data_IF_056958304222
#
_entry.id   IF_056958304222
#
_cell.length_a   1.000
_cell.length_b   1.000
_cell.length_c   1.000
_cell.angle_alpha   90.00
_cell.angle_beta   90.00
_cell.angle_gamma   90.00
#
_symmetry.space_group_name_H-M   'P 1'
#
loop_
_entity.id
_entity.type
_entity.pdbx_description
1 polymer ?
#
# COMPACT_ATOMS: atom_id res chain seq x y z
N UNK A 1 2.82 4.69 8.51
CA UNK A 1 3.68 4.56 9.88
C UNK A 1 4.71 3.38 8.99
N UNK A 2 4.86 2.23 8.25
CA UNK A 2 5.99 1.29 8.13
C UNK A 2 6.94 1.95 7.46
N UNK A 3 7.07 2.67 6.22
CA UNK A 3 7.88 3.76 5.54
C UNK A 3 8.87 4.66 7.08
N UNK A 4 7.98 5.45 7.88
CA UNK A 4 9.14 6.17 8.93
C UNK A 4 9.89 5.48 9.69
N UNK A 5 9.12 4.19 9.98
CA UNK A 5 9.63 3.40 10.86
C UNK A 5 11.27 2.63 10.02
N UNK A 6 10.95 2.16 9.32
CA UNK A 6 12.17 1.50 8.31
C UNK A 6 12.86 2.63 7.68
N UNK A 7 12.40 3.63 7.50
CA UNK A 7 13.61 4.76 7.45
C UNK A 7 14.51 5.36 8.60
N UNK A 8 13.68 5.31 9.45
CA UNK A 8 14.57 5.11 11.21
C UNK A 8 15.44 4.23 11.41
N UNK A 9 15.64 3.45 10.65
CA UNK A 9 16.23 1.91 11.04
C UNK A 9 17.08 2.09 10.32
N UNK A 10 17.40 2.93 8.87
CA UNK A 10 18.58 3.18 7.92
C UNK A 10 18.15 2.47 6.75
N UNK A 11 16.93 2.16 6.52
CA UNK A 11 16.46 1.39 5.42
C UNK A 11 16.36 1.99 4.34
N UNK A 12 16.60 2.28 2.77
CA UNK A 12 15.86 3.00 1.75
C UNK A 12 14.94 1.70 2.00
N UNK A 13 13.63 2.95 1.58
CA UNK A 13 12.22 2.40 1.36
C UNK A 13 11.73 3.32 -0.28
N UNK A 14 11.09 2.22 -0.85
CA UNK A 14 9.94 2.94 -1.75
C UNK A 14 8.64 2.28 -1.59
N UNK A 15 7.90 3.41 -1.43
CA UNK A 15 6.60 2.94 -0.56
C UNK A 15 5.32 3.49 -1.72
N UNK A 16 5.00 1.82 -1.85
CA UNK A 16 3.56 2.08 -2.88
C UNK A 16 1.87 2.03 -2.04
N UNK A 17 1.30 2.66 -2.11
CA UNK A 17 0.11 3.22 -1.38
C UNK A 17 -0.92 2.41 -2.54
N UNK A 18 -1.82 1.72 -1.47
CA UNK A 18 -2.91 0.74 -2.33
C UNK A 18 -4.12 1.94 -1.80
N UNK A 19 -4.22 2.84 -1.12
CA UNK A 19 -5.73 3.37 -0.36
C UNK A 19 -4.81 4.84 -0.02
N UNK A 20 -5.63 5.83 -0.46
CA UNK A 20 -5.32 7.14 0.57
C UNK A 20 -6.80 7.32 0.89
N UNK A 21 -7.40 7.53 2.56
CA UNK A 21 -8.35 7.90 3.42
C UNK A 21 -7.64 9.19 3.77
N UNK A 22 -8.74 10.45 4.23
CA UNK A 22 -9.06 11.55 5.16
C UNK A 22 -9.88 10.94 6.49
N UNK A 23 -9.71 11.85 7.70
CA UNK A 23 -10.68 11.66 7.99
C UNK A 23 -11.33 13.10 8.05
N UNK A 24 -12.40 12.98 8.09
CA UNK A 24 -13.20 14.52 8.63
C UNK A 24 -13.38 14.15 10.33
N UNK A 25 -12.89 15.10 10.87
CA UNK A 25 -13.89 15.20 12.28
C UNK A 25 -14.71 16.17 11.86
N UNK A 26 -16.13 16.03 12.33
CA UNK A 26 -17.34 16.90 12.09
C UNK A 26 -17.18 17.65 13.12
N UNK A 27 -17.28 19.25 12.87
CA UNK A 27 -17.73 19.77 14.10
C UNK A 27 -19.01 19.68 14.68
N UNK A 28 -19.30 19.66 16.05
CA UNK A 28 -20.24 18.85 16.52
C UNK A 28 -21.60 19.86 16.53
N UNK A 29 -22.55 19.56 15.81
CA UNK A 29 -23.98 19.70 16.00
C UNK A 29 -25.14 18.75 15.22
N UNK A 30 -25.47 17.73 16.01
CA UNK A 30 -27.03 17.19 15.66
C UNK A 30 -26.27 15.49 15.21
N UNK A 31 -27.39 14.87 16.23
CA UNK A 31 -27.29 12.89 16.07
C UNK A 31 -28.36 12.72 15.06
N UNK A 32 -27.98 12.52 13.25
CA UNK A 32 -28.90 11.54 12.78
C UNK A 32 -28.75 10.45 12.63
N UNK A 33 -29.50 9.15 12.25
CA UNK A 33 -29.24 7.64 12.22
C UNK A 33 -28.84 7.21 10.82
N UNK A 34 -27.45 6.44 10.75
CA UNK A 34 -26.97 6.15 9.63
C UNK A 34 -26.50 4.32 9.40
N UNK A 35 -27.35 4.31 8.52
CA UNK A 35 -27.78 2.77 7.96
C UNK A 35 -26.46 1.97 8.14
N UNK A 36 -25.90 0.75 8.42
CA UNK A 36 -25.03 -0.12 8.23
C UNK A 36 -24.62 -0.30 6.69
N UNK A 37 -23.84 0.16 6.35
CA UNK A 37 -22.85 0.56 4.76
C UNK A 37 -21.73 0.10 5.51
N UNK A 38 -21.34 -0.92 4.42
CA UNK A 38 -19.84 -1.43 4.89
C UNK A 38 -18.18 -0.99 4.79
N UNK A 39 -18.28 0.22 5.67
CA UNK A 39 -17.03 0.70 5.55
C UNK A 39 -15.84 0.31 6.19
N UNK A 40 -15.06 -0.53 6.06
CA UNK A 40 -13.61 -0.86 6.42
C UNK A 40 -12.64 0.44 6.27
N UNK A 41 -12.99 1.50 7.34
CA UNK A 41 -11.94 2.46 7.79
C UNK A 41 -11.18 2.48 8.96
N UNK A 42 -9.92 2.55 8.44
CA UNK A 42 -8.92 2.32 9.40
C UNK A 42 -8.40 3.80 10.32
N UNK A 43 -8.23 2.57 11.70
CA UNK A 43 -8.12 3.05 13.24
C UNK A 43 -9.83 3.89 13.55
N UNK A 44 -10.70 2.95 13.67
CA UNK A 44 -10.99 2.99 15.19
C UNK A 44 -11.60 4.26 15.72
N UNK A 45 -11.97 4.71 15.09
CA UNK A 45 -13.17 6.20 16.07
C UNK A 45 -13.63 7.60 15.24
N UNK A 46 -13.13 7.44 13.68
CA UNK A 46 -13.86 8.56 12.56
C UNK A 46 -14.88 8.31 11.99
N UNK A 47 -15.95 9.11 12.62
CA UNK A 47 -17.01 8.98 11.64
C UNK A 47 -17.54 9.11 10.16
N UNK A 48 -16.74 9.63 9.77
CA UNK A 48 -16.64 10.13 8.13
C UNK A 48 -15.52 9.84 7.91
N UNK A 49 -15.12 9.38 7.01
CA UNK A 49 -13.92 8.75 6.27
C UNK A 49 -14.33 9.26 4.62
N UNK A 50 -12.83 10.03 3.48
CA UNK A 50 -13.49 10.28 2.33
C UNK A 50 -11.83 9.71 2.01
N UNK A 51 -12.18 9.03 0.71
CA UNK A 51 -10.54 8.61 0.54
C UNK A 51 -11.02 7.82 -1.08
N UNK A 52 -9.92 7.33 -2.11
CA UNK A 52 -10.12 6.91 -2.79
C UNK A 52 -9.21 5.17 -2.64
N UNK A 53 -9.59 4.18 -3.22
CA UNK A 53 -8.77 2.96 -3.73
C UNK A 53 -7.56 3.45 -5.01
N UNK A 54 -6.25 3.21 -4.74
CA UNK A 54 -5.60 2.89 -6.25
C UNK A 54 -6.12 1.97 -6.84
N UNK A 55 -6.19 2.88 -7.93
CA UNK A 55 -6.45 1.21 -9.40
C UNK A 55 -5.31 0.52 -9.32
N UNK A 56 -5.37 -0.62 -9.98
CA UNK A 56 -4.50 -1.56 -9.90
C UNK A 56 -3.56 -0.86 -11.43
N UNK A 57 -3.73 -0.50 -12.28
CA UNK A 57 -3.51 0.24 -13.48
C UNK A 57 -2.35 1.04 -13.05
N UNK A 58 -2.83 2.08 -12.18
CA UNK A 58 -1.93 3.27 -11.37
C UNK A 58 -0.98 2.52 -10.62
N UNK A 59 -1.18 1.12 -9.85
CA UNK A 59 0.29 0.80 -9.00
C UNK A 59 0.97 0.44 -9.75
N UNK A 60 0.87 -0.57 -11.13
CA UNK A 60 1.32 -0.89 -11.90
C UNK A 60 2.53 0.37 -13.09
N UNK A 61 1.76 1.78 -13.36
CA UNK A 61 2.35 2.80 -13.76
C UNK A 61 3.56 2.95 -12.66
N UNK A 62 3.52 2.98 -11.46
CA UNK A 62 4.00 3.71 -10.52
C UNK A 62 5.88 2.52 -10.33
N UNK A 63 5.15 1.09 -10.23
CA UNK A 63 6.17 0.40 -10.28
C UNK A 63 6.91 0.36 -11.53
N UNK A 64 6.43 0.89 -12.65
CA UNK A 64 7.29 1.27 -14.18
C UNK A 64 7.96 2.44 -14.03
N UNK A 65 7.47 3.39 -13.23
CA UNK A 65 8.32 4.43 -12.91
C UNK A 65 9.51 4.32 -12.20
N UNK A 66 9.45 3.53 -10.98
CA UNK A 66 10.22 3.30 -10.10
C UNK A 66 11.48 2.15 -11.27
N UNK A 67 11.05 1.45 -12.19
CA UNK A 67 12.11 0.46 -13.14
C UNK A 67 12.64 1.79 -13.98
N UNK A 68 12.33 2.36 -14.09
CA UNK A 68 12.83 3.69 -15.38
C UNK A 68 13.70 4.31 -14.72
N UNK A 69 13.52 4.54 -13.70
CA UNK A 69 14.43 5.19 -12.57
C UNK A 69 15.49 4.12 -12.10
N UNK A 70 15.50 3.30 -12.23
CA UNK A 70 16.72 2.21 -11.81
C UNK A 70 16.38 1.84 -10.66
N UNK A 71 15.19 2.30 -9.71
CA UNK A 71 14.97 2.32 -8.48
C UNK A 71 14.07 0.51 -7.76
N UNK A 72 14.49 -0.51 -8.39
CA UNK A 72 13.75 -1.64 -8.82
C UNK A 72 14.36 -2.97 -8.38
N UNK A 73 15.93 -2.19 -7.72
CA UNK A 73 16.91 -3.89 -7.08
C UNK A 73 16.70 -3.62 -5.55
N UNK A 74 15.08 -4.04 -5.04
CA UNK A 74 14.70 -4.73 -3.93
C UNK A 74 14.96 -5.88 -3.05
N UNK A 75 15.62 -5.85 -1.74
CA UNK A 75 15.63 -7.49 -1.38
C UNK A 75 14.45 -7.51 -0.89
N UNK A 76 13.71 -6.92 -0.26
CA UNK A 76 12.82 -6.65 0.43
C UNK A 76 11.42 -6.12 -0.45
N UNK A 77 10.17 -6.97 -0.27
CA UNK A 77 8.93 -6.26 -0.88
C UNK A 77 7.87 -6.66 0.55
N UNK A 78 7.28 -5.62 1.07
CA UNK A 78 6.03 -5.55 2.41
C UNK A 78 5.20 -5.12 1.74
N UNK A 79 4.08 -6.23 2.08
CA UNK A 79 2.57 -5.60 0.96
C UNK A 79 1.13 -5.99 2.38
N UNK A 80 0.86 -4.44 2.82
CA UNK A 80 -0.21 -4.43 3.59
C UNK A 80 -1.56 -4.60 3.06
N UNK A 81 -2.71 -3.47 3.30
CA UNK A 81 -3.74 -3.79 2.92
C UNK A 81 -4.43 -3.47 1.67
N UNK A 82 -4.82 -4.70 1.48
CA UNK A 82 -5.01 -4.29 -0.43
C UNK A 82 -6.54 -4.79 -0.63
N UNK A 83 -6.91 -3.70 -0.89
CA UNK A 83 -8.65 -3.36 -0.76
C UNK A 83 -9.27 -4.40 -2.16
N UNK A 84 -8.76 -5.07 -2.85
CA UNK A 84 -9.41 -5.74 -4.01
C UNK A 84 -8.52 -6.59 -4.75
N UNK A 85 -9.04 -7.44 -5.26
CA UNK A 85 -8.13 -8.68 -6.28
C UNK A 85 -7.16 -8.17 -7.17
N UNK A 86 -7.92 -6.73 -8.01
CA UNK A 86 -7.15 -6.71 -8.96
C UNK A 86 -5.27 -5.93 -8.09
N UNK A 87 -5.72 -5.47 -7.29
CA UNK A 87 -4.39 -5.19 -6.34
C UNK A 87 -3.47 -6.15 -6.01
N UNK A 88 -3.83 -7.19 -5.53
CA UNK A 88 -3.39 -8.10 -4.71
C UNK A 88 -2.83 -9.00 -6.19
N UNK A 89 -3.51 -8.94 -7.45
CA UNK A 89 -2.76 -9.35 -8.27
C UNK A 89 -1.88 -9.03 -8.90
N UNK A 90 -1.90 -7.67 -8.90
CA UNK A 90 -0.74 -6.54 -9.33
C UNK A 90 0.64 -6.24 -8.34
N UNK A 91 0.62 -6.75 -6.68
CA UNK A 91 1.46 -7.20 -5.99
C UNK A 91 2.03 -8.27 -6.54
N UNK A 92 1.46 -9.02 -6.50
CA UNK A 92 1.74 -10.80 -7.08
C UNK A 92 2.88 -10.81 -8.37
N UNK A 93 2.75 -9.49 -9.13
CA UNK A 93 3.58 -9.66 -10.33
C UNK A 93 4.79 -9.18 -10.38
N UNK A 94 4.65 -8.00 -8.93
CA UNK A 94 5.72 -7.31 -8.50
C UNK A 94 6.56 -7.93 -8.13
N UNK A 95 6.18 -8.61 -6.83
CA UNK A 95 6.95 -9.66 -5.72
C UNK A 95 7.70 -10.98 -7.04
N UNK A 96 6.64 -11.72 -7.89
CA UNK A 96 7.51 -12.47 -8.92
C UNK A 96 8.14 -12.04 -9.50
N UNK A 97 7.98 -10.93 -10.19
CA UNK A 97 9.71 -10.10 -11.24
C UNK A 97 10.56 -10.09 -10.39
N UNK A 98 10.33 -9.62 -8.86
CA UNK A 98 11.32 -8.87 -8.04
C UNK A 98 12.29 -10.45 -7.70
N UNK A 99 11.82 -10.80 -7.31
CA UNK A 99 12.27 -12.62 -7.26
C UNK A 99 12.72 -13.47 -8.21
N UNK A 100 12.14 -12.94 -9.02
CA UNK A 100 12.92 -13.83 -10.92
C UNK A 100 14.88 -12.72 -11.00
N UNK A 101 14.32 -11.40 -10.31
CA UNK A 101 15.74 -10.84 -10.51
C UNK A 101 16.75 -11.31 -9.44
N UNK A 102 16.05 -11.58 -8.73
CA UNK A 102 17.17 -12.09 -7.36
C UNK A 102 17.35 -13.32 -7.40
N UNK A 103 17.41 -13.79 -8.13
CA UNK A 103 17.76 -15.78 -8.52
C UNK A 103 19.32 -15.89 -8.32
N UNK A 104 19.66 -14.63 -8.98
CA UNK A 104 21.54 -14.72 -8.74
C UNK A 104 21.91 -14.44 -7.41
N UNK A 105 21.21 -14.36 -6.29
CA UNK A 105 21.35 -13.71 -5.09
C UNK A 105 20.95 -14.80 -4.24
N UNK A 106 21.23 -16.23 -3.67
CA UNK A 106 20.83 -16.84 -3.05
C UNK A 106 20.21 -16.30 -1.52
N UNK A 107 18.56 -16.34 -0.86
CA UNK A 107 18.26 -15.55 -0.01
C UNK A 107 18.24 -14.00 0.06
N UNK A 108 18.73 -13.35 -0.86
CA UNK A 108 18.59 -11.54 -1.32
C UNK A 108 16.80 -11.20 -1.61
N UNK A 109 16.22 -12.11 -1.62
CA UNK A 109 14.95 -11.68 -1.60
C UNK A 109 13.70 -12.63 -0.19
N UNK A 110 12.57 -11.14 0.06
CA UNK A 110 11.94 -11.94 0.84
C UNK A 110 10.31 -11.10 0.47
N UNK A 111 9.41 -11.51 1.15
CA UNK A 111 8.64 -10.67 0.69
C UNK A 111 7.34 -11.48 1.92
N UNK A 112 7.01 -10.35 2.73
CA UNK A 112 5.96 -10.18 3.66
C UNK A 112 4.65 -9.57 4.00
N UNK A 113 3.65 -9.79 4.44
CA UNK A 113 2.54 -9.25 4.37
C UNK A 113 2.00 -9.14 5.80
#
# INVERSE_FOLDING_TARGET
MATFVMQALGCEVSAINTVQFSAFAPESTTPQRASLTHDQANHTGYKQFKGRKTPAEEIADLYEGLKQSRLNDFDVLLSGYCPSAGVVQQVGKIARETRFASTTKPGAFFWGT
#
